data_IF_782181452775
#
_entry.id   IF_782181452775
#
_cell.length_a   1.000
_cell.length_b   1.000
_cell.length_c   1.000
_cell.angle_alpha   90.00
_cell.angle_beta   90.00
_cell.angle_gamma   90.00
#
_symmetry.space_group_name_H-M   'P 1'
#
loop_
_entity.id
_entity.type
_entity.pdbx_description
1 polymer ?
#
# COMPACT_ATOMS: atom_id res chain seq x y z
N UNK A 1 -9.55 1.41 -23.11
CA UNK A 1 -9.62 3.09 -22.90
C UNK A 1 -10.84 3.59 -22.94
N UNK A 2 -11.20 4.05 -22.10
CA UNK A 2 -12.34 4.90 -21.92
C UNK A 2 -12.32 6.12 -22.13
N UNK A 3 -12.76 7.16 -23.29
CA UNK A 3 -12.55 8.01 -23.65
C UNK A 3 -13.52 8.88 -23.28
N UNK A 4 -14.54 8.74 -23.31
CA UNK A 4 -15.37 10.19 -22.77
C UNK A 4 -15.35 10.20 -21.26
N UNK A 5 -14.76 9.17 -20.19
CA UNK A 5 -14.66 9.09 -18.86
C UNK A 5 -13.67 9.92 -18.61
N UNK A 6 -12.11 9.64 -19.49
CA UNK A 6 -11.02 10.21 -19.30
C UNK A 6 -10.82 11.82 -19.52
N UNK A 7 -11.95 11.64 -20.90
CA UNK A 7 -12.03 13.91 -21.03
C UNK A 7 -12.59 14.01 -19.79
N UNK A 8 -13.67 13.49 -19.52
CA UNK A 8 -14.57 14.42 -18.46
C UNK A 8 -13.46 14.73 -16.99
N UNK A 9 -12.96 13.77 -16.58
CA UNK A 9 -12.13 13.78 -15.40
C UNK A 9 -10.94 14.51 -15.90
N UNK A 10 -10.29 14.61 -16.53
CA UNK A 10 -9.14 15.59 -16.99
C UNK A 10 -9.57 16.57 -17.07
N UNK A 11 -10.59 17.04 -17.74
CA UNK A 11 -11.37 18.80 -17.72
C UNK A 11 -11.98 18.99 -16.41
N UNK A 12 -12.53 18.28 -16.17
CA UNK A 12 -13.16 18.89 -14.78
C UNK A 12 -12.10 18.91 -13.97
N UNK A 13 -10.92 18.73 -13.56
CA UNK A 13 -9.57 18.67 -12.41
C UNK A 13 -8.89 19.90 -13.62
N UNK A 14 -8.97 19.83 -14.59
CA UNK A 14 -7.86 21.19 -15.53
C UNK A 14 -8.98 22.65 -15.22
N UNK A 15 -9.86 22.25 -15.05
CA UNK A 15 -11.17 23.83 -14.68
C UNK A 15 -11.15 24.13 -13.13
N UNK A 16 -10.58 23.30 -12.33
CA UNK A 16 -10.24 23.96 -10.87
C UNK A 16 -9.20 24.57 -10.91
N UNK A 17 -7.83 24.05 -11.44
CA UNK A 17 -6.38 24.98 -11.29
C UNK A 17 -6.62 26.14 -12.27
N UNK A 18 -6.28 27.07 -11.10
CA UNK A 18 -6.15 28.68 -11.37
C UNK A 18 -4.92 29.05 -12.23
N UNK A 19 -4.84 29.26 -13.22
CA UNK A 19 -3.31 29.62 -14.10
C UNK A 19 -2.12 30.59 -13.42
N UNK A 20 -3.53 31.51 -12.22
CA UNK A 20 -2.27 32.45 -11.84
C UNK A 20 -1.42 31.53 -10.50
N UNK A 21 -2.20 30.62 -10.24
CA UNK A 21 -1.22 30.02 -9.05
C UNK A 21 0.00 29.26 -9.28
N UNK A 22 0.18 29.62 -11.09
CA UNK A 22 1.83 28.70 -11.65
C UNK A 22 2.12 30.28 -12.46
N UNK A 23 1.77 31.09 -12.06
CA UNK A 23 2.18 32.25 -12.47
C UNK A 23 2.22 32.51 -14.05
N UNK A 24 0.83 32.00 -14.44
CA UNK A 24 0.53 32.40 -15.77
C UNK A 24 -0.85 33.05 -15.97
N UNK A 25 -0.93 33.91 -16.67
CA UNK A 25 -2.09 34.53 -17.42
C UNK A 25 -3.02 33.70 -17.97
N UNK A 26 -4.20 34.38 -17.74
CA UNK A 26 -5.24 33.75 -18.71
C UNK A 26 -5.28 33.91 -19.72
N UNK A 27 -5.71 32.86 -21.03
CA UNK A 27 -5.63 33.35 -22.35
C UNK A 27 -6.67 34.80 -22.70
N UNK A 28 -6.07 35.29 -23.12
CA UNK A 28 -7.22 36.80 -23.09
C UNK A 28 -8.33 36.45 -25.21
N UNK A 29 -8.24 34.98 -25.74
CA UNK A 29 -8.67 35.13 -27.18
C UNK A 29 -10.15 35.43 -26.80
N UNK A 30 -10.93 36.15 -27.64
CA UNK A 30 -12.12 36.48 -27.50
C UNK A 30 -12.93 35.26 -27.83
N UNK A 31 -13.78 34.70 -27.03
CA UNK A 31 -14.53 33.63 -27.06
C UNK A 31 -14.14 32.92 -26.41
N UNK A 32 -14.76 32.03 -25.31
CA UNK A 32 -15.23 31.09 -24.78
C UNK A 32 -13.75 31.44 -23.13
N UNK A 33 -14.11 31.69 -22.40
CA UNK A 33 -13.24 31.33 -21.25
C UNK A 33 -13.35 30.13 -20.64
N UNK A 34 -12.11 29.33 -21.23
CA UNK A 34 -12.45 27.95 -20.25
C UNK A 34 -11.54 28.08 -18.64
N UNK A 35 -12.75 28.03 -17.90
CA UNK A 35 -12.48 27.87 -16.65
C UNK A 35 -10.97 26.71 -16.43
N UNK A 36 -9.99 27.64 -15.58
CA UNK A 36 -8.81 26.97 -15.56
C UNK A 36 -7.39 26.95 -16.26
N UNK A 37 -6.87 26.14 -16.30
CA UNK A 37 -5.80 26.07 -17.64
C UNK A 37 -6.16 25.74 -18.49
N UNK A 38 -5.75 26.46 -19.58
CA UNK A 38 -5.37 25.64 -20.78
C UNK A 38 -4.58 24.28 -20.89
N UNK A 39 -4.90 23.60 -22.15
CA UNK A 39 -3.71 22.17 -22.37
C UNK A 39 -2.76 23.02 -22.76
N UNK A 40 -2.65 24.14 -23.83
CA UNK A 40 -1.20 24.19 -23.80
C UNK A 40 -0.51 24.60 -22.41
N UNK A 41 -1.18 25.25 -21.46
CA UNK A 41 -0.71 25.84 -20.39
C UNK A 41 -0.02 24.59 -19.39
N UNK A 42 -0.89 23.29 -19.47
CA UNK A 42 -0.29 22.31 -18.75
C UNK A 42 0.88 21.57 -19.74
N UNK A 43 1.01 21.44 -21.04
CA UNK A 43 2.54 20.99 -21.49
C UNK A 43 3.17 22.10 -21.36
N UNK A 44 3.22 23.30 -21.26
CA UNK A 44 4.42 24.31 -20.53
C UNK A 44 5.10 24.10 -19.48
N UNK A 45 3.87 24.08 -18.03
CA UNK A 45 4.02 23.65 -16.93
C UNK A 45 5.24 22.25 -16.83
N UNK A 46 4.44 21.57 -17.49
CA UNK A 46 5.07 19.89 -17.08
C UNK A 46 6.22 20.06 -18.58
N UNK A 47 6.65 20.57 -18.89
CA UNK A 47 7.55 20.68 -20.08
C UNK A 47 7.44 19.44 -20.58
N UNK A 48 6.72 19.39 -21.55
CA UNK A 48 6.17 18.41 -22.87
C UNK A 48 6.47 18.77 -23.54
N UNK A 49 6.21 18.35 -25.17
CA UNK A 49 5.71 18.52 -25.98
C UNK A 49 4.79 19.48 -26.71
N UNK A 50 3.93 20.13 -27.38
CA UNK A 50 3.26 20.90 -27.50
C UNK A 50 1.84 19.70 -27.92
N UNK A 51 0.57 19.63 -27.53
CA UNK A 51 -0.59 19.02 -27.72
C UNK A 51 -0.41 17.54 -27.21
N UNK A 52 0.71 17.29 -26.47
CA UNK A 52 1.00 16.04 -25.67
C UNK A 52 -0.53 15.59 -24.31
N UNK A 53 -0.58 16.91 -23.55
CA UNK A 53 -1.75 16.91 -22.80
C UNK A 53 -2.72 16.98 -23.71
N UNK A 54 -3.06 17.65 -24.61
CA UNK A 54 -4.38 17.79 -25.93
C UNK A 54 -4.83 16.19 -26.18
N UNK A 55 -3.33 15.53 -26.46
CA UNK A 55 -3.95 14.22 -26.46
C UNK A 55 -3.70 13.53 -25.73
N UNK A 56 -3.24 13.16 -24.69
CA UNK A 56 -4.31 12.45 -23.70
C UNK A 56 -6.08 12.76 -22.84
N UNK A 57 -6.22 14.06 -23.10
CA UNK A 57 -7.16 14.30 -22.73
C UNK A 57 -8.44 13.80 -23.70
N UNK A 58 -7.82 14.26 -24.72
CA UNK A 58 -8.87 13.42 -25.80
C UNK A 58 -8.71 12.07 -26.17
N UNK A 59 -7.93 11.11 -25.57
CA UNK A 59 -7.67 10.07 -25.94
C UNK A 59 -7.06 9.50 -27.08
N UNK A 60 -6.26 10.22 -27.52
CA UNK A 60 -5.38 9.58 -29.05
C UNK A 60 -3.86 9.32 -28.06
N UNK A 61 -3.63 9.35 -27.03
CA UNK A 61 -2.61 9.40 -26.80
C UNK A 61 -2.62 7.25 -26.56
N UNK A 62 -2.24 6.44 -27.03
CA UNK A 62 -2.46 4.90 -26.68
C UNK A 62 -1.81 4.56 -25.59
N UNK A 63 -0.74 4.66 -25.17
CA UNK A 63 -0.04 4.71 -24.04
C UNK A 63 0.75 5.50 -23.44
N UNK A 64 0.43 6.08 -22.58
CA UNK A 64 0.66 7.40 -22.15
C UNK A 64 2.26 6.85 -21.16
N UNK A 65 3.10 7.12 -20.94
CA UNK A 65 4.05 6.43 -20.29
C UNK A 65 3.38 7.04 -18.91
N UNK A 66 3.66 6.11 -17.58
CA UNK A 66 3.48 6.50 -16.42
C UNK A 66 4.21 7.54 -15.41
N UNK A 67 5.28 8.24 -16.13
CA UNK A 67 5.67 9.72 -15.50
C UNK A 67 4.99 10.93 -16.14
N UNK A 68 4.45 10.66 -17.40
CA UNK A 68 3.31 11.69 -18.09
C UNK A 68 2.07 11.88 -17.21
N UNK A 69 1.61 10.14 -16.77
CA UNK A 69 0.37 9.99 -16.19
C UNK A 69 0.59 10.93 -14.64
N UNK A 70 1.76 10.72 -14.16
CA UNK A 70 2.06 10.73 -12.71
C UNK A 70 1.91 12.39 -12.45
N UNK A 71 2.97 13.35 -13.42
CA UNK A 71 2.56 14.73 -13.18
C UNK A 71 1.59 15.36 -13.58
N UNK A 72 1.03 14.74 -14.21
CA UNK A 72 -0.77 15.01 -15.03
C UNK A 72 -1.36 15.34 -13.32
N UNK A 73 -1.61 13.85 -12.91
CA UNK A 73 -2.17 13.94 -11.33
C UNK A 73 -1.93 15.04 -10.75
N UNK A 74 -0.62 14.78 -9.98
CA UNK A 74 0.05 15.88 -9.18
C UNK A 74 -0.18 17.25 -9.34
N UNK A 75 -0.03 17.74 -11.04
CA UNK A 75 -0.09 19.11 -11.41
C UNK A 75 -1.84 19.22 -11.34
N UNK A 76 -2.78 18.56 -11.49
CA UNK A 76 -4.25 18.41 -11.50
C UNK A 76 -4.85 18.40 -9.86
N UNK A 77 -3.85 17.96 -8.73
CA UNK A 77 -4.38 18.02 -7.32
C UNK A 77 -5.13 16.53 -7.52
N UNK A 78 -5.05 15.64 -8.10
CA UNK A 78 -5.93 13.91 -7.97
C UNK A 78 -5.47 14.13 -6.35
N UNK A 79 -6.59 13.06 -6.10
CA UNK A 79 -6.33 12.03 -4.87
C UNK A 79 -6.38 10.82 -5.81
N UNK A 80 -5.71 9.24 -4.70
CA UNK A 80 -5.57 8.28 -5.50
C UNK A 80 -6.77 7.96 -5.95
N UNK A 81 -8.27 7.86 -5.73
CA UNK A 81 -9.09 7.06 -6.19
C UNK A 81 -9.04 8.17 -7.57
N UNK A 82 -8.50 9.12 -7.64
CA UNK A 82 -8.35 9.83 -9.20
C UNK A 82 -7.74 9.33 -10.25
N UNK A 83 -6.45 8.97 -9.15
CA UNK A 83 -5.10 8.22 -9.79
C UNK A 83 -5.40 6.84 -10.68
N UNK A 84 -6.45 6.33 -9.66
CA UNK A 84 -6.59 5.01 -9.99
C UNK A 84 -7.62 5.12 -11.21
N UNK A 85 -8.45 6.19 -10.93
CA UNK A 85 -9.74 6.03 -12.28
C UNK A 85 -8.71 6.25 -13.41
N UNK A 86 -7.52 7.72 -13.45
CA UNK A 86 -7.21 7.76 -14.63
C UNK A 86 -6.57 6.66 -15.14
N UNK A 87 -5.38 6.07 -14.37
CA UNK A 87 -5.33 4.52 -14.93
C UNK A 87 -6.13 3.55 -15.70
N UNK A 88 -7.03 3.24 -15.03
CA UNK A 88 -8.25 2.79 -15.81
C UNK A 88 -8.51 2.70 -16.96
N UNK A 89 -8.79 4.58 -16.84
CA UNK A 89 -9.43 5.47 -18.42
C UNK A 89 -8.56 5.52 -19.28
N UNK A 90 -7.08 5.27 -19.01
CA UNK A 90 -5.98 5.16 -20.21
C UNK A 90 -5.95 4.16 -20.57
N UNK A 91 -5.47 2.75 -19.40
CA UNK A 91 -4.89 1.82 -19.62
C UNK A 91 -5.14 0.61 -19.78
N UNK A 92 -6.41 0.50 -18.87
CA UNK A 92 -7.76 -0.29 -18.51
C UNK A 92 -6.99 -1.23 -17.39
N UNK A 93 -5.83 -0.91 -16.51
CA UNK A 93 -5.23 -1.38 -15.09
C UNK A 93 -5.18 -0.43 -14.20
N UNK A 94 -4.66 -1.25 -13.22
CA UNK A 94 -4.40 -0.13 -11.84
C UNK A 94 -2.97 0.01 -11.83
N UNK A 95 -3.20 1.62 -10.96
CA UNK A 95 -1.37 1.87 -11.03
C UNK A 95 -0.68 1.22 -11.03
N UNK A 96 0.51 1.01 -10.80
CA UNK A 96 1.61 0.27 -10.33
C UNK A 96 1.96 0.25 -9.16
N UNK A 97 1.75 1.99 -8.52
CA UNK A 97 1.94 2.59 -7.74
C UNK A 97 1.15 3.45 -7.26
N UNK A 98 1.18 3.83 -5.82
CA UNK A 98 0.30 5.13 -4.97
C UNK A 98 0.78 6.45 -5.98
N UNK A 99 -0.31 7.73 -5.94
CA UNK A 99 0.22 8.66 -6.62
C UNK A 99 1.07 9.83 -5.74
N UNK A 100 0.58 9.42 -4.22
CA UNK A 100 1.59 9.89 -3.10
C UNK A 100 2.31 9.22 -2.81
N UNK A 101 3.90 9.26 -2.61
CA UNK A 101 4.81 8.50 -2.09
C UNK A 101 4.11 8.15 -0.83
N UNK A 102 3.61 8.79 0.09
CA UNK A 102 3.33 9.03 1.62
C UNK A 102 1.39 8.41 1.88
N UNK A 103 1.31 7.85 0.48
CA UNK A 103 -0.21 7.43 0.62
C UNK A 103 0.13 6.17 1.85
N UNK A 104 -0.84 6.11 2.38
CA UNK A 104 -0.90 5.08 3.74
C UNK A 104 0.12 5.06 5.02
N UNK A 105 0.61 6.15 4.85
CA UNK A 105 1.62 6.40 6.50
C UNK A 105 0.29 6.51 7.49
N UNK A 106 -0.49 7.50 6.80
CA UNK A 106 -1.59 8.23 7.58
C UNK A 106 -3.10 7.16 6.92
N UNK A 107 -4.05 6.97 8.18
CA UNK A 107 -5.32 6.42 7.78
C UNK A 107 -6.76 7.31 8.47
N UNK A 108 -7.82 7.11 8.14
CA UNK A 108 -8.48 7.98 8.89
C UNK A 108 -8.65 7.41 10.43
N UNK A 109 -9.17 8.02 11.13
CA UNK A 109 -9.35 8.00 12.61
C UNK A 109 -10.38 6.78 12.77
N UNK A 110 -11.53 6.63 11.76
CA UNK A 110 -12.57 5.41 11.72
C UNK A 110 -11.84 4.11 12.17
N UNK A 111 -11.02 3.91 11.28
CA UNK A 111 -9.78 2.73 10.94
C UNK A 111 -9.65 1.94 12.39
N UNK A 112 -8.80 3.14 13.82
CA UNK A 112 -9.50 2.20 15.21
C UNK A 112 -10.76 2.29 15.30
N UNK A 113 -11.53 2.39 15.02
CA UNK A 113 -12.93 1.75 15.69
C UNK A 113 -13.29 0.35 14.76
N UNK A 114 -13.18 0.53 13.32
CA UNK A 114 -13.16 -0.69 12.86
C UNK A 114 -12.43 -1.92 13.43
N UNK A 115 -11.16 -0.88 13.82
CA UNK A 115 -10.27 -2.30 14.34
C UNK A 115 -10.61 -3.17 15.46
N UNK A 116 -11.11 -2.15 16.54
CA UNK A 116 -11.65 -2.52 17.39
C UNK A 116 -12.80 -3.41 17.74
N UNK A 117 -13.94 -3.15 16.40
CA UNK A 117 -14.73 -3.98 16.04
C UNK A 117 -14.48 -5.54 15.77
N UNK A 118 -13.39 -5.48 15.48
CA UNK A 118 -13.04 -7.32 15.49
C UNK A 118 -12.65 -7.69 16.45
N UNK A 119 -13.27 -9.08 16.54
CA UNK A 119 -13.07 -10.01 17.59
C UNK A 119 -11.60 -10.44 17.58
N UNK A 120 -10.69 -10.77 16.34
CA UNK A 120 -9.57 -11.32 16.37
C UNK A 120 -8.39 -10.50 16.66
N UNK A 121 -7.46 -11.19 16.75
CA UNK A 121 -5.87 -10.07 16.82
C UNK A 121 -5.72 -9.33 15.45
N UNK A 122 -5.92 -7.72 15.25
CA UNK A 122 -6.27 -7.12 14.20
C UNK A 122 -5.10 -6.01 14.57
N UNK A 123 -4.64 -5.26 13.21
CA UNK A 123 -3.35 -4.14 13.39
C UNK A 123 -4.28 -3.74 11.66
N UNK A 124 -3.49 -2.21 11.66
CA UNK A 124 -2.96 -2.06 10.41
C UNK A 124 -1.21 -1.05 10.56
N UNK A 125 -0.94 -1.42 9.54
CA UNK A 125 0.26 -0.88 9.18
C UNK A 125 0.12 0.04 8.19
N UNK A 126 1.13 0.52 7.73
CA UNK A 126 1.80 1.98 6.41
C UNK A 126 2.82 0.58 5.85
N UNK A 127 3.08 0.81 5.00
CA UNK A 127 4.21 0.43 3.86
C UNK A 127 5.36 0.25 4.44
N UNK A 128 5.78 0.86 5.42
CA UNK A 128 7.37 0.38 5.95
C UNK A 128 6.97 -0.54 7.24
N UNK A 129 5.79 -0.87 8.03
CA UNK A 129 5.44 -1.68 8.33
C UNK A 129 5.05 -0.76 9.49
N UNK A 130 5.21 0.29 9.81
CA UNK A 130 4.84 1.18 11.21
C UNK A 130 3.42 0.69 11.82
N UNK A 131 3.28 0.54 12.64
CA UNK A 131 1.84 0.48 13.42
C UNK A 131 0.97 1.64 13.45
N UNK A 132 -0.11 1.87 12.55
CA UNK A 132 -0.97 2.88 13.04
C UNK A 132 -2.25 2.75 13.52
N UNK A 133 -2.71 1.33 13.76
CA UNK A 133 -3.93 1.08 14.57
C UNK A 133 -3.94 -0.24 15.16
N UNK A 134 -4.35 -0.78 16.09
CA UNK A 134 -4.44 -2.20 16.83
C UNK A 134 -5.35 -2.25 17.67
N UNK A 135 -6.08 -3.38 18.02
CA UNK A 135 -7.08 -3.84 18.77
C UNK A 135 -6.13 -4.30 19.94
N UNK A 136 -7.28 -4.46 21.13
CA UNK A 136 -6.87 -5.40 22.77
C UNK A 136 -6.48 -6.70 22.09
N UNK A 137 -7.13 -7.27 21.48
CA UNK A 137 -6.27 -8.66 21.02
C UNK A 137 -5.17 -8.64 20.65
N UNK A 138 -4.65 -7.77 19.67
CA UNK A 138 -3.56 -8.01 19.58
C UNK A 138 -2.43 -7.32 20.47
N UNK A 139 -2.90 -6.38 21.09
CA UNK A 139 -2.20 -5.80 22.19
C UNK A 139 -1.85 -7.20 23.06
N UNK A 140 -3.05 -8.33 23.62
CA UNK A 140 -2.64 -9.07 23.82
C UNK A 140 -1.61 -10.18 23.95
N UNK A 141 -1.06 -10.02 22.62
CA UNK A 141 -0.21 -11.49 22.00
C UNK A 141 1.13 -11.21 23.26
N UNK A 142 1.53 -9.34 23.18
CA UNK A 142 3.13 -9.03 23.74
C UNK A 142 3.01 -9.65 24.83
N UNK A 143 3.85 -9.80 25.72
CA UNK A 143 3.83 -9.87 27.54
C UNK A 143 3.86 -8.46 27.74
N UNK A 144 3.51 -8.21 29.02
CA UNK A 144 3.64 -6.69 29.40
C UNK A 144 2.57 -6.04 28.56
N UNK A 145 1.91 -6.36 27.49
CA UNK A 145 1.42 -5.24 26.83
C UNK A 145 2.32 -4.34 25.69
N UNK A 146 3.32 -4.60 25.25
CA UNK A 146 4.56 -4.34 25.22
C UNK A 146 4.26 -4.11 23.17
N UNK A 147 3.34 -3.60 22.57
CA UNK A 147 3.31 -3.67 21.63
C UNK A 147 4.36 -2.88 20.38
N UNK A 148 4.88 -3.37 19.41
CA UNK A 148 5.97 -3.06 18.88
C UNK A 148 5.55 -1.77 17.97
N UNK A 149 5.97 -0.81 17.62
CA UNK A 149 5.87 0.17 17.20
C UNK A 149 6.00 -0.01 15.23
N UNK A 150 6.98 -1.17 14.76
CA UNK A 150 7.37 -1.50 13.53
C UNK A 150 7.14 -2.75 13.71
N UNK A 151 6.22 -3.61 12.90
CA UNK A 151 5.96 -5.11 12.44
C UNK A 151 6.70 -5.84 12.08
N UNK A 152 7.29 -5.17 11.08
CA UNK A 152 8.78 -5.94 10.03
C UNK A 152 10.15 -5.95 11.38
N UNK A 153 10.29 -4.68 12.03
CA UNK A 153 11.61 -4.67 12.97
C UNK A 153 11.09 -5.96 14.01
N UNK A 154 10.24 -6.14 14.43
CA UNK A 154 9.77 -6.89 15.75
C UNK A 154 9.76 -8.37 14.90
N UNK A 155 9.63 -8.72 14.12
CA UNK A 155 9.23 -10.29 13.18
C UNK A 155 10.92 -10.14 12.91
N UNK A 156 11.61 -9.47 12.27
CA UNK A 156 12.93 -9.76 11.61
C UNK A 156 14.51 -9.66 12.88
N UNK A 157 13.99 -8.32 13.93
CA UNK A 157 15.40 -7.88 14.56
C UNK A 157 14.69 -8.52 15.67
N UNK A 158 14.14 -8.59 16.69
CA UNK A 158 13.62 -8.53 18.24
C UNK A 158 13.60 -10.21 18.62
N UNK A 159 14.83 -10.25 19.57
CA UNK A 159 14.82 -11.43 19.99
C UNK A 159 14.16 -11.58 20.71
N UNK A 160 12.81 -11.21 21.79
CA UNK A 160 11.56 -12.05 21.89
C UNK A 160 10.74 -12.09 21.20
N UNK A 161 10.82 -11.48 19.77
CA UNK A 161 9.97 -12.06 18.65
C UNK A 161 10.11 -13.40 18.53
N UNK A 162 11.50 -13.82 18.95
CA UNK A 162 11.35 -15.44 18.56
C UNK A 162 10.80 -16.64 19.64
N UNK A 163 10.29 -15.53 20.80
CA UNK A 163 9.56 -16.59 21.56
C UNK A 163 8.29 -16.66 21.05
N UNK A 164 7.86 -15.88 21.14
CA UNK A 164 6.10 -15.76 20.39
C UNK A 164 5.98 -15.90 18.74
N UNK A 165 7.16 -15.59 18.12
CA UNK A 165 7.30 -16.77 16.37
C UNK A 165 7.50 -18.11 16.76
N UNK A 166 6.73 -18.92 17.09
CA UNK A 166 7.44 -20.27 17.43
C UNK A 166 8.34 -20.88 16.15
N UNK A 167 9.66 -21.30 16.13
CA UNK A 167 10.13 -22.04 14.68
C UNK A 167 10.37 -20.83 14.03
N UNK A 168 11.10 -19.54 14.36
CA UNK A 168 11.01 -18.85 13.24
C UNK A 168 12.29 -18.78 12.35
N UNK A 169 12.81 -19.74 12.83
CA UNK A 169 14.20 -20.12 11.45
C UNK A 169 13.20 -20.88 10.44
N UNK A 170 12.71 -20.90 10.63
CA UNK A 170 11.84 -22.27 9.47
C UNK A 170 10.44 -21.94 9.00
N UNK A 171 9.67 -21.06 9.96
CA UNK A 171 8.36 -20.79 10.31
C UNK A 171 7.85 -19.66 9.72
N UNK A 172 8.94 -18.66 9.80
CA UNK A 172 8.80 -17.35 10.02
C UNK A 172 9.43 -16.01 8.74
N UNK A 173 11.21 -15.90 9.37
CA UNK A 173 11.74 -15.51 8.53
C UNK A 173 11.73 -15.97 7.26
N UNK A 174 12.18 -17.21 6.43
CA UNK A 174 11.86 -17.27 4.90
C UNK A 174 10.61 -16.52 4.18
N UNK A 175 9.87 -16.53 5.31
CA UNK A 175 8.53 -15.40 4.31
C UNK A 175 8.42 -14.23 4.46
N UNK A 176 9.04 -13.73 6.20
CA UNK A 176 8.92 -11.74 6.16
C UNK A 176 10.38 -11.56 5.65
N UNK A 177 11.47 -12.25 5.64
CA UNK A 177 12.96 -11.23 5.43
C UNK A 177 12.73 -10.76 3.25
N UNK A 178 12.10 -12.07 3.07
CA UNK A 178 12.03 -11.42 1.95
C UNK A 178 10.82 -10.17 0.85
N UNK A 179 10.11 -10.03 1.62
CA UNK A 179 9.16 -9.34 2.36
C UNK A 179 9.87 -8.17 2.58
N UNK A 180 10.97 -7.65 3.52
CA UNK A 180 11.83 -6.53 3.88
C UNK A 180 12.72 -6.11 2.36
N UNK A 181 13.24 -7.25 2.00
CA UNK A 181 14.08 -7.05 0.39
C UNK A 181 12.71 -6.46 -0.71
N UNK A 182 11.88 -7.10 -1.30
CA UNK A 182 10.98 -6.55 -2.11
C UNK A 182 10.50 -5.44 -1.66
N UNK A 183 10.01 -4.61 -0.56
CA UNK A 183 9.70 -3.27 -0.36
C UNK A 183 11.04 -2.13 -0.17
N UNK A 184 12.25 -2.78 -0.53
CA UNK A 184 13.31 -2.10 -0.57
C UNK A 184 13.70 -1.74 -1.84
N UNK A 185 13.39 -2.96 -2.34
CA UNK A 185 13.57 -2.63 -4.20
C UNK A 185 12.49 -1.70 -4.91
N UNK A 186 11.14 -1.86 -4.40
CA UNK A 186 9.97 -0.58 -4.82
C UNK A 186 10.40 0.43 -3.63
N UNK A 187 10.97 0.58 -2.74
CA UNK A 187 11.07 1.98 -2.60
C UNK A 187 12.36 2.25 -1.97
N UNK A 188 13.70 2.27 -2.74
CA UNK A 188 15.14 2.17 -2.23
C UNK A 188 15.55 3.37 -0.91
N UNK A 189 14.41 4.21 -1.05
CA UNK A 189 14.83 5.76 0.03
C UNK A 189 14.17 5.37 1.14
N UNK A 190 13.54 4.84 1.49
CA UNK A 190 12.71 4.35 2.71
C UNK A 190 14.16 4.36 3.61
N UNK A 191 14.06 4.78 4.86
CA UNK A 191 14.88 4.90 5.96
C UNK A 191 14.66 3.83 6.39
N UNK A 192 13.25 3.59 7.12
CA UNK A 192 12.99 2.95 7.89
C UNK A 192 13.16 1.56 7.48
N UNK A 193 12.96 1.04 6.10
CA UNK A 193 13.39 -0.24 5.81
C UNK A 193 14.78 -0.53 6.21
N UNK A 194 15.47 0.65 5.06
CA UNK A 194 16.85 0.50 4.86
C UNK A 194 17.54 0.19 6.20
N UNK A 195 17.49 0.75 7.45
CA UNK A 195 17.52 0.53 9.13
C UNK A 195 17.91 -0.73 9.49
N UNK A 196 16.36 -1.27 9.07
CA UNK A 196 16.12 -2.92 9.41
C UNK A 196 17.10 -3.99 8.86
N UNK A 197 16.79 -3.61 7.51
CA UNK A 197 17.78 -4.75 6.68
C UNK A 197 19.59 -4.53 7.26
N UNK A 198 19.74 -3.37 7.80
CA UNK A 198 20.83 -3.06 7.95
C UNK A 198 21.30 -4.10 9.76
N UNK A 199 20.41 -4.14 10.50
CA UNK A 199 20.15 -4.45 11.65
C UNK A 199 20.11 -6.06 11.18
N UNK A 200 19.27 -6.28 10.30
CA UNK A 200 18.87 -8.20 9.67
C UNK A 200 20.48 -8.64 9.49
N UNK A 201 21.11 -7.88 8.20
CA UNK A 201 22.30 -8.42 7.91
C UNK A 201 23.38 -8.32 9.37
N UNK A 202 23.23 -7.45 10.40
CA UNK A 202 23.91 -7.98 11.41
C UNK A 202 23.88 -8.98 12.30
N UNK A 203 22.44 -9.69 12.21
CA UNK A 203 22.57 -11.19 12.48
C UNK A 203 22.38 -12.07 11.66
N UNK A 204 23.74 -12.54 12.29
CA UNK A 204 24.48 -13.53 11.01
C UNK A 204 22.98 -15.10 10.69
N UNK A 205 22.37 -15.37 11.94
CA UNK A 205 21.25 -15.94 11.34
C UNK A 205 20.29 -15.49 10.32
N UNK A 206 19.68 -14.56 10.51
CA UNK A 206 18.97 -13.54 9.66
C UNK A 206 19.58 -13.22 8.57
N UNK A 207 20.76 -12.90 8.25
CA UNK A 207 21.38 -12.78 7.31
C UNK A 207 21.36 -13.55 6.56
N UNK A 208 21.87 -14.83 6.77
CA UNK A 208 22.14 -16.19 6.43
C UNK A 208 20.74 -16.23 5.36
N UNK A 209 19.43 -15.96 5.73
CA UNK A 209 17.82 -16.37 5.43
C UNK A 209 17.70 -15.16 4.67
N UNK A 210 17.85 -14.16 4.64
CA UNK A 210 17.74 -13.23 4.19
C UNK A 210 18.57 -12.60 2.55
N UNK A 211 19.79 -13.66 2.88
CA UNK A 211 20.18 -13.71 1.55
C UNK A 211 19.99 -14.72 0.46
N UNK A 212 18.97 -15.60 0.59
CA UNK A 212 18.75 -17.29 0.21
C UNK A 212 17.94 -16.03 -1.17
N UNK A 213 18.14 -16.50 -2.17
CA UNK A 213 17.61 -16.32 -3.59
C UNK A 213 15.72 -16.76 -3.45
N UNK A 214 14.82 -15.81 -2.67
CA UNK A 214 13.39 -16.44 -2.32
C UNK A 214 12.59 -14.96 -2.62
N UNK A 215 11.77 -15.14 -3.32
CA UNK A 215 10.41 -14.18 -3.46
C UNK A 215 8.82 -14.89 -2.49
N UNK A 216 8.80 -13.70 -1.33
CA UNK A 216 7.37 -14.31 -1.47
C UNK A 216 6.30 -13.21 -1.09
N UNK A 217 5.23 -13.80 -1.94
CA UNK A 217 3.88 -12.73 -1.59
C UNK A 217 3.12 -13.31 -0.26
N UNK A 218 2.83 -12.57 0.55
CA UNK A 218 1.82 -13.02 1.98
C UNK A 218 0.83 -13.50 1.53
N UNK A 219 0.12 -15.04 1.23
CA UNK A 219 -1.23 -15.51 0.75
C UNK A 219 -2.07 -15.18 1.85
N UNK A 220 -3.25 -15.17 1.77
CA UNK A 220 -4.25 -15.13 2.59
C UNK A 220 -4.47 -16.57 3.06
N UNK A 221 -5.00 -17.13 4.44
CA UNK A 221 -5.08 -18.60 4.45
C UNK A 221 -3.48 -18.68 4.87
N UNK A 222 -2.84 -17.73 5.03
CA UNK A 222 -1.43 -18.45 5.30
C UNK A 222 -1.48 -19.00 6.98
N UNK A 223 -0.85 -19.74 7.33
CA UNK A 223 -1.27 -20.82 8.57
C UNK A 223 0.51 -20.63 9.45
N UNK A 224 0.72 -19.42 10.74
CA UNK A 224 2.47 -20.15 11.02
C UNK A 224 1.97 -20.59 12.74
N UNK A 225 2.70 -21.08 13.35
CA UNK A 225 3.22 -21.32 14.94
C UNK A 225 3.36 -20.18 15.58
N UNK A 226 2.47 -19.81 16.55
CA UNK A 226 2.39 -18.66 17.39
C UNK A 226 2.30 -18.81 18.49
N UNK A 227 3.13 -18.20 19.73
CA UNK A 227 3.16 -18.39 21.13
C UNK A 227 2.65 -17.31 21.55
N UNK A 228 0.85 -17.20 21.92
CA UNK A 228 0.50 -16.10 22.79
C UNK A 228 0.76 -15.68 23.91
N UNK A 229 1.09 -14.85 24.30
CA UNK A 229 1.49 -14.52 25.77
C UNK A 229 0.26 -14.65 26.74
N UNK A 230 -0.91 -14.72 26.35
CA UNK A 230 -2.07 -15.41 27.64
C UNK A 230 -2.97 -16.83 27.51
N UNK A 231 -2.49 -16.88 25.85
CA UNK A 231 -3.10 -18.61 25.65
C UNK A 231 -1.87 -19.34 25.14
N UNK A 232 -1.18 -18.85 25.31
CA UNK A 232 0.03 -20.30 25.10
C UNK A 232 0.34 -20.30 23.55
N UNK A 233 0.85 -21.36 23.28
CA UNK A 233 1.09 -21.75 21.90
C UNK A 233 -0.29 -22.38 21.41
N UNK A 234 -0.43 -22.05 20.13
CA UNK A 234 -0.89 -22.19 18.76
C UNK A 234 -1.24 -21.79 17.32
N UNK A 235 -1.72 -21.60 16.69
CA UNK A 235 -1.82 -21.47 15.25
C UNK A 235 -2.25 -20.08 14.95
N UNK A 236 -1.52 -19.20 14.06
CA UNK A 236 -2.45 -17.91 13.71
C UNK A 236 -2.31 -18.43 12.18
N UNK A 237 -3.66 -17.75 11.40
CA UNK A 237 -3.98 -17.83 10.02
C UNK A 237 -4.57 -16.46 9.99
N UNK A 238 -3.42 -16.07 8.45
CA UNK A 238 -3.20 -14.57 8.36
C UNK A 238 -4.40 -14.13 7.06
N UNK A 239 -5.61 -12.96 7.59
CA UNK A 239 -6.12 -12.51 6.40
C UNK A 239 -5.34 -11.10 5.92
N UNK A 240 -5.48 -10.76 4.64
CA UNK A 240 -4.86 -9.32 4.43
C UNK A 240 -6.20 -8.48 3.55
N UNK A 241 -5.89 -7.19 4.15
CA UNK A 241 -7.00 -6.14 2.91
C UNK A 241 -6.26 -4.80 3.21
N UNK A 242 -6.50 -4.53 2.17
CA UNK A 242 -5.68 -2.79 1.66
C UNK A 242 -6.78 -1.91 1.81
N UNK A 243 -7.05 -0.80 2.72
CA UNK A 243 -7.42 0.05 3.00
C UNK A 243 -7.60 1.05 1.52
N UNK A 244 -8.88 1.06 0.56
CA UNK A 244 -8.82 2.03 -0.74
C UNK A 244 -8.22 3.28 -0.49
N UNK A 245 -8.94 4.02 0.61
CA UNK A 245 -7.81 5.28 0.27
C UNK A 245 -6.64 5.37 1.04
N UNK A 246 -6.40 4.43 1.39
CA UNK A 246 -4.92 4.37 1.90
C UNK A 246 -3.76 3.17 1.16
N UNK A 247 -3.42 3.53 -0.23
CA UNK A 247 -2.80 2.41 -1.21
C UNK A 247 -1.48 2.89 -0.66
N UNK A 248 -0.92 1.17 0.06
CA UNK A 248 0.18 1.04 0.99
C UNK A 248 -0.25 0.77 2.68
N UNK A 249 -1.14 1.23 2.82
CA UNK A 249 -1.37 0.57 4.10
C UNK A 249 -2.19 -0.75 3.98
N UNK A 250 -1.97 -1.76 5.40
CA UNK A 250 -2.44 -3.12 4.86
C UNK A 250 -3.46 -3.19 6.69
N UNK A 251 -3.99 -3.64 6.56
CA UNK A 251 -5.00 -4.27 7.81
C UNK A 251 -4.54 -5.67 7.54
N UNK A 252 -4.05 -6.22 8.95
CA UNK A 252 -3.70 -7.69 9.06
C UNK A 252 -4.79 -8.11 10.19
N UNK A 253 -5.44 -9.40 9.78
CA UNK A 253 -6.01 -9.85 10.80
C UNK A 253 -5.30 -11.86 10.85
N UNK A 254 -5.64 -11.46 12.34
CA UNK A 254 -5.02 -13.20 12.43
C UNK A 254 -5.85 -13.93 13.66
N UNK A 255 -6.61 -14.94 12.91
CA UNK A 255 -7.66 -15.39 13.56
C UNK A 255 -6.44 -17.06 14.17
N UNK A 256 -6.36 -16.55 15.47
CA UNK A 256 -5.50 -17.16 16.23
C UNK A 256 -6.69 -18.36 16.74
N UNK A 257 -5.76 -19.85 17.17
CA UNK A 257 -6.44 -20.99 17.59
C UNK A 257 -5.27 -21.42 18.51
N UNK A 258 -5.46 -22.33 20.09
CA UNK A 258 -4.74 -22.55 21.02
C UNK A 258 -4.56 -23.92 20.71
N UNK A 259 -3.52 -24.53 21.22
CA UNK A 259 -3.20 -26.00 20.66
C UNK A 259 -2.49 -26.30 19.47
N UNK A 260 -2.72 -27.86 18.89
CA UNK A 260 -2.16 -28.31 17.63
C UNK A 260 -2.88 -27.95 16.07
N UNK A 261 -2.35 -27.85 15.39
CA UNK A 261 -2.42 -27.54 13.84
C UNK A 261 -3.55 -28.32 13.85
N UNK A 262 -4.59 -27.39 13.47
CA UNK A 262 -5.83 -27.62 12.38
C UNK A 262 -5.46 -29.48 11.31
N UNK A 263 -5.85 -29.76 11.53
CA UNK A 263 -6.02 -30.60 10.25
C UNK A 263 -7.23 -29.99 9.13
N UNK A 264 -7.03 -29.34 8.57
CA UNK A 264 -7.82 -28.60 7.65
C UNK A 264 -7.45 -29.26 6.44
N UNK A 265 -8.58 -30.06 5.75
CA UNK A 265 -8.74 -29.83 4.17
C UNK A 265 -8.58 -28.19 3.89
N UNK A 266 -7.78 -27.80 2.74
CA UNK A 266 -7.75 -26.30 2.60
C UNK A 266 -8.73 -25.49 2.96
N UNK A 267 -9.24 -24.45 3.48
CA UNK A 267 -10.15 -23.53 3.63
C UNK A 267 -11.03 -23.53 2.10
N UNK A 268 -12.10 -23.86 1.73
CA UNK A 268 -12.85 -23.82 0.87
C UNK A 268 -13.01 -22.03 0.41
N UNK A 269 -12.63 -21.50 -1.13
CA UNK A 269 -12.66 -21.08 -1.31
C UNK A 269 -14.36 -20.11 -1.48
N UNK A 270 -14.38 -18.94 -0.90
CA UNK A 270 -15.77 -18.11 -1.08
C UNK A 270 -16.21 -17.81 -1.89
N UNK A 271 -17.59 -18.39 -2.75
CA UNK A 271 -18.03 -17.78 -4.42
C UNK A 271 -19.14 -17.07 -4.01
N UNK A 272 -19.66 -16.01 -4.42
CA UNK A 272 -21.04 -15.28 -4.70
C UNK A 272 -21.66 -16.84 -5.24
N UNK A 273 -23.01 -16.96 -4.68
CA UNK A 273 -23.96 -17.78 -5.19
C UNK A 273 -23.96 -17.29 -6.42
N UNK A 274 -24.30 -18.07 -7.86
CA UNK A 274 -25.19 -17.81 -9.19
C UNK A 274 -26.53 -17.17 -8.96
N UNK A 275 -26.73 -16.07 -9.28
CA UNK A 275 -28.21 -15.94 -9.34
C UNK A 275 -28.85 -16.41 -10.07
#
# INVERSE_FOLDING_TARGET
MDKPALRSLLRERRALIKPESHGLSRPTRQGRRAPGLSQAQIDQILHRAPDTYGRLESGRYQNPPADLLQDVARLLGMNEQEWIALWRYCLGQDPPFPLNSQSGEEIPGVWQEAVDGITHMAYVNDRSWNLLAYNSCWAELFPGGRVPRNTMRWMAVDRGARETLIDWEHSWAPLVLPQLRAALAADPGDQTLAQIEKEVLADPLAAGIYNRPSAYLHPDGDERPLNHARLGPGWATMCAAQPMAAPGARLIILVFHAGEKRRHARTPMLRAEAP
#
